data_IF_607770087342
#
_entry.id   IF_607770087342
#
_cell.length_a   1.000
_cell.length_b   1.000
_cell.length_c   1.000
_cell.angle_alpha   90.00
_cell.angle_beta   90.00
_cell.angle_gamma   90.00
#
_symmetry.space_group_name_H-M   'P 1'
#
loop_
_entity.id
_entity.type
_entity.pdbx_description
1 polymer ?
#
# COMPACT_ATOMS: atom_id res chain seq x y z
N UNK A 1 9.06 11.22 8.89
CA UNK A 1 9.47 11.63 7.71
C UNK A 1 8.20 12.61 7.72
N UNK A 2 9.04 14.00 6.72
CA UNK A 2 8.30 14.88 6.89
C UNK A 2 8.24 15.69 5.49
N UNK A 3 9.09 16.03 4.92
CA UNK A 3 9.28 16.24 3.72
C UNK A 3 9.68 14.86 2.39
N UNK A 4 9.19 15.03 1.15
CA UNK A 4 10.25 13.98 0.25
C UNK A 4 10.99 14.43 -0.48
N UNK A 5 11.58 13.50 -0.61
CA UNK A 5 13.14 13.30 -1.28
C UNK A 5 13.12 12.45 -2.79
N UNK A 6 13.48 13.39 -3.85
CA UNK A 6 13.37 12.72 -4.96
C UNK A 6 14.42 11.55 -4.81
N UNK A 7 14.40 10.38 -5.79
CA UNK A 7 15.00 9.36 -5.93
C UNK A 7 16.92 9.88 -6.02
N UNK A 8 17.83 9.26 -4.81
CA UNK A 8 18.99 9.20 -5.45
C UNK A 8 20.17 8.25 -4.92
N UNK A 9 21.04 8.04 -5.33
CA UNK A 9 21.77 6.45 -5.08
C UNK A 9 22.39 7.13 -3.68
N UNK A 10 22.68 5.58 -3.20
CA UNK A 10 22.90 5.61 -2.14
C UNK A 10 24.56 5.57 -2.47
N UNK A 11 25.36 6.82 -1.82
CA UNK A 11 26.76 6.61 -2.24
C UNK A 11 27.26 6.63 -0.94
N UNK A 12 27.36 5.18 -0.44
CA UNK A 12 28.03 4.93 0.93
C UNK A 12 29.50 4.08 0.42
N UNK A 13 30.39 4.92 1.97
CA UNK A 13 31.88 4.10 1.93
C UNK A 13 31.67 3.21 3.29
N UNK A 14 32.05 2.00 3.55
CA UNK A 14 32.53 1.12 4.23
C UNK A 14 34.38 1.23 4.89
N UNK A 15 34.55 1.28 5.47
CA UNK A 15 36.00 1.29 6.05
C UNK A 15 36.04 0.07 6.83
N UNK A 16 36.55 -1.19 7.17
CA UNK A 16 37.06 -1.77 7.87
C UNK A 16 38.73 -2.47 8.30
N UNK A 17 39.17 -2.07 9.50
CA UNK A 17 40.56 -2.79 9.49
C UNK A 17 40.54 -4.53 8.86
N UNK A 18 41.31 -4.75 8.44
CA UNK A 18 41.21 -6.46 8.08
C UNK A 18 42.56 -6.99 9.15
N UNK A 19 42.61 -7.48 10.19
CA UNK A 19 43.82 -8.14 10.94
C UNK A 19 43.60 -9.37 11.47
N UNK A 20 44.19 -10.34 10.83
CA UNK A 20 44.14 -11.90 11.55
C UNK A 20 44.29 -12.26 12.62
N UNK A 21 44.49 -13.35 13.19
CA UNK A 21 44.30 -14.12 14.49
C UNK A 21 46.16 -13.26 15.47
N UNK A 22 46.92 -13.55 14.13
CA UNK A 22 48.44 -13.19 14.49
C UNK A 22 49.09 -11.78 14.68
N UNK A 23 47.99 -10.81 14.33
CA UNK A 23 48.06 -9.60 14.15
C UNK A 23 48.57 -8.94 12.77
N UNK A 24 48.90 -9.94 11.85
CA UNK A 24 49.06 -9.21 10.45
C UNK A 24 48.12 -8.58 9.90
N UNK A 25 48.54 -7.22 9.22
CA UNK A 25 47.18 -6.17 9.05
C UNK A 25 47.45 -6.50 7.21
N UNK A 26 46.05 -6.04 6.47
CA UNK A 26 46.01 -5.81 5.58
C UNK A 26 46.78 -4.89 5.06
N UNK A 27 47.87 -4.68 4.00
CA UNK A 27 48.95 -3.72 3.64
C UNK A 27 48.14 -2.72 3.47
N UNK A 28 46.91 -2.33 3.07
CA UNK A 28 46.07 -0.89 2.69
C UNK A 28 44.59 -0.67 3.76
N UNK A 29 45.24 -0.97 4.64
CA UNK A 29 43.97 -0.88 5.93
C UNK A 29 44.05 0.46 6.01
N UNK A 30 42.95 1.21 6.42
CA UNK A 30 41.24 0.56 6.26
C UNK A 30 41.36 -0.10 5.04
N UNK A 31 40.61 -1.38 4.46
CA UNK A 31 40.22 -1.82 3.75
C UNK A 31 38.77 -1.04 3.06
N UNK A 32 38.95 -0.70 1.96
CA UNK A 32 37.49 0.49 1.23
C UNK A 32 36.75 0.24 0.82
N UNK A 33 35.55 -0.16 1.18
CA UNK A 33 34.05 -0.77 0.10
C UNK A 33 33.38 0.98 -0.67
N UNK A 34 33.60 0.90 -1.57
CA UNK A 34 32.67 2.12 -2.47
C UNK A 34 33.33 3.64 -1.60
N UNK A 35 32.53 4.52 -2.15
CA UNK A 35 32.72 5.90 -2.32
C UNK A 35 31.66 6.35 -2.06
N UNK A 36 31.97 8.06 -1.08
CA UNK A 36 30.74 9.09 -1.35
C UNK A 36 30.86 10.02 -2.03
N UNK A 37 31.67 9.78 -3.59
CA UNK A 37 31.40 10.56 -4.38
C UNK A 37 30.13 9.38 -5.40
N UNK A 38 29.69 10.65 -5.97
CA UNK A 38 28.59 10.08 -7.14
C UNK A 38 29.04 8.91 -8.19
N UNK A 39 28.23 7.79 -8.26
CA UNK A 39 28.77 6.30 -8.90
C UNK A 39 29.51 5.45 -8.48
N UNK A 40 30.31 5.89 -7.20
CA UNK A 40 31.62 5.40 -6.52
C UNK A 40 31.03 4.35 -5.64
N UNK A 41 29.96 4.42 -4.82
CA UNK A 41 29.52 4.42 -3.83
C UNK A 41 29.33 2.46 -3.77
N UNK A 42 29.27 1.99 -2.83
CA UNK A 42 29.00 0.06 -2.15
C UNK A 42 27.88 -0.16 -3.07
N UNK A 43 28.22 -1.09 -3.75
CA UNK A 43 26.86 -1.46 -4.82
C UNK A 43 26.48 -2.52 -3.81
N UNK A 44 25.00 -2.44 -4.34
CA UNK A 44 23.85 -3.54 -3.22
C UNK A 44 23.38 -4.48 -4.82
N UNK A 45 23.03 -5.79 -3.99
CA UNK A 45 22.31 -6.59 -5.01
C UNK A 45 21.31 -6.08 -5.66
N UNK A 46 20.39 -5.54 -5.41
CA UNK A 46 18.97 -4.72 -6.27
C UNK A 46 19.28 -3.37 -6.36
N UNK A 47 20.92 -2.78 -6.85
CA UNK A 47 21.20 -1.32 -6.86
C UNK A 47 20.94 -0.56 -5.93
N UNK A 48 21.61 0.63 -5.96
CA UNK A 48 21.85 1.67 -4.59
C UNK A 48 20.83 2.89 -4.86
N UNK A 49 19.54 2.96 -5.49
CA UNK A 49 18.54 3.76 -6.11
C UNK A 49 17.97 4.04 -4.53
N UNK A 50 17.73 4.79 -3.76
CA UNK A 50 16.88 4.79 -2.43
C UNK A 50 15.66 6.36 -3.24
N UNK A 51 14.51 5.76 -2.78
CA UNK A 51 13.13 6.53 -3.41
C UNK A 51 12.18 6.72 -2.21
N UNK A 52 11.61 7.69 -1.99
CA UNK A 52 11.09 8.41 -0.86
C UNK A 52 9.32 7.65 -1.46
N UNK A 53 8.57 6.46 -0.74
CA UNK A 53 7.57 5.77 -1.37
C UNK A 53 6.52 6.03 -0.66
N UNK A 54 5.38 5.73 -0.86
CA UNK A 54 3.96 5.91 -0.29
C UNK A 54 2.83 4.85 -0.89
N UNK A 55 2.48 4.06 -0.37
CA UNK A 55 1.47 3.14 -0.32
C UNK A 55 -0.16 4.37 -0.81
N UNK A 56 -0.50 4.73 -2.03
CA UNK A 56 -1.80 4.75 -2.12
C UNK A 56 -3.04 4.24 -2.41
N UNK A 57 -4.05 4.18 -1.67
CA UNK A 57 -5.30 3.45 -1.52
C UNK A 57 -6.36 4.53 -2.22
N UNK A 58 -7.39 4.12 -2.91
CA UNK A 58 -8.26 4.59 -4.13
C UNK A 58 -9.96 4.33 -3.66
N UNK A 59 -10.54 5.24 -3.39
CA UNK A 59 -11.90 4.75 -3.40
C UNK A 59 -12.98 3.95 -4.78
N UNK A 60 -13.93 3.05 -4.91
CA UNK A 60 -14.22 2.38 -5.61
C UNK A 60 -15.76 2.22 -5.10
N UNK A 61 -16.33 1.91 -5.99
CA UNK A 61 -18.13 2.15 -6.24
C UNK A 61 -17.96 0.76 -7.37
N UNK A 62 -19.51 0.11 -7.01
CA UNK A 62 -19.70 -0.91 -8.23
C UNK A 62 -20.71 -1.95 -7.79
N UNK A 63 -21.57 -2.59 -8.57
CA UNK A 63 -22.42 -3.58 -7.97
C UNK A 63 -22.34 -4.31 -7.15
N UNK A 64 -23.28 -4.56 -6.61
CA UNK A 64 -23.22 -5.72 -5.19
C UNK A 64 -23.68 -7.03 -5.90
N UNK A 65 -23.59 -7.31 -7.18
CA UNK A 65 -23.60 -8.95 -7.84
C UNK A 65 -22.03 -8.96 -8.24
N UNK A 66 -21.18 -8.49 -8.32
CA UNK A 66 -19.60 -8.36 -8.64
C UNK A 66 -18.98 -8.35 -7.50
N UNK A 67 -17.62 -8.55 -7.39
CA UNK A 67 -16.58 -8.34 -7.04
C UNK A 67 -15.75 -7.11 -7.27
N UNK A 68 -15.39 -6.27 -6.10
CA UNK A 68 -15.33 -5.29 -6.80
C UNK A 68 -13.95 -4.42 -6.40
N UNK A 69 -12.98 -4.35 -7.51
CA UNK A 69 -11.48 -3.92 -7.30
C UNK A 69 -11.19 -2.43 -6.74
N UNK A 70 -9.86 -2.76 -5.71
CA UNK A 70 -9.97 -1.22 -5.15
C UNK A 70 -8.61 -1.12 -5.38
N UNK A 71 -8.62 0.30 -6.70
CA UNK A 71 -7.39 0.81 -7.19
C UNK A 71 -6.78 0.93 -5.63
N UNK A 72 -4.96 -0.05 -5.81
CA UNK A 72 -3.97 0.10 -4.50
C UNK A 72 -2.38 0.66 -5.58
N UNK A 73 -2.06 1.48 -4.89
CA UNK A 73 -0.39 1.61 -5.76
C UNK A 73 1.01 1.96 -4.93
N UNK A 74 1.84 1.27 -5.54
CA UNK A 74 3.17 2.49 -4.83
C UNK A 74 3.40 2.68 -5.18
N UNK A 75 3.61 4.01 -4.79
CA UNK A 75 3.77 5.68 -5.42
C UNK A 75 5.34 6.00 -4.43
N UNK A 76 6.05 6.53 -5.50
CA UNK A 76 7.79 7.01 -5.11
C UNK A 76 7.44 9.19 -5.53
N UNK A 77 8.05 9.92 -4.81
CA UNK A 77 7.92 11.19 -4.96
C UNK A 77 9.27 11.47 -6.00
N UNK A 78 9.09 11.66 -7.22
CA UNK A 78 10.40 12.09 -8.37
C UNK A 78 10.64 13.08 -8.16
N UNK A 79 10.33 14.22 -7.18
CA UNK A 79 11.20 15.53 -7.08
C UNK A 79 10.27 16.65 -7.25
N UNK A 80 8.97 16.35 -7.90
CA UNK A 80 7.56 17.08 -8.23
C UNK A 80 6.52 16.54 -8.13
N UNK A 81 5.78 15.32 -8.49
CA UNK A 81 4.99 14.63 -7.96
C UNK A 81 5.14 13.01 -7.20
N UNK A 82 3.96 12.59 -6.65
CA UNK A 82 4.25 11.47 -6.37
C UNK A 82 3.87 10.83 -7.80
N UNK A 83 4.36 9.84 -8.03
CA UNK A 83 3.99 8.67 -9.30
C UNK A 83 4.14 7.49 -9.02
N UNK A 84 3.52 6.15 -9.85
CA UNK A 84 3.27 5.31 -9.71
C UNK A 84 5.14 4.71 -9.71
N UNK A 85 5.34 3.66 -9.18
CA UNK A 85 6.41 3.07 -8.75
C UNK A 85 6.29 1.47 -9.39
N UNK A 86 6.94 1.53 -10.96
CA UNK A 86 6.46 0.52 -12.16
C UNK A 86 7.73 -0.86 -12.27
N UNK A 87 8.54 -0.01 -11.03
CA UNK A 87 9.61 -1.29 -10.90
C UNK A 87 9.38 -1.86 -9.77
N UNK A 88 8.35 -1.53 -8.96
CA UNK A 88 8.03 -2.55 -8.16
C UNK A 88 7.00 -3.70 -8.71
N UNK A 89 7.60 -5.10 -8.70
CA UNK A 89 6.75 -6.32 -8.51
C UNK A 89 7.22 -7.67 -7.36
N UNK A 90 7.51 -6.39 -6.65
CA UNK A 90 7.84 -7.45 -5.32
C UNK A 90 7.22 -7.35 -3.80
N UNK A 91 6.63 -6.15 -3.56
CA UNK A 91 5.31 -5.87 -2.78
C UNK A 91 4.45 -6.86 -2.79
N UNK A 92 4.27 -7.23 -1.53
CA UNK A 92 3.20 -8.32 -1.01
C UNK A 92 2.41 -7.54 0.50
N UNK A 93 1.45 -7.69 0.42
CA UNK A 93 0.71 -7.36 1.25
C UNK A 93 -0.50 -8.91 1.75
N UNK A 94 -0.66 -9.21 2.68
CA UNK A 94 -1.96 -9.81 3.23
C UNK A 94 -2.85 -9.63 3.33
N UNK A 95 -4.36 -9.86 3.21
CA UNK A 95 -5.16 -9.38 3.56
C UNK A 95 -5.77 -9.07 5.12
N UNK A 96 -4.64 -9.76 6.01
CA UNK A 96 -4.62 -9.39 7.60
C UNK A 96 -4.13 -8.21 7.30
N UNK A 97 -3.59 -6.96 6.55
CA UNK A 97 -2.83 -6.13 6.43
C UNK A 97 -3.87 -4.77 6.40
N UNK A 98 -5.41 -5.57 5.93
CA UNK A 98 -6.65 -4.27 5.66
C UNK A 98 -7.18 -4.45 6.50
N UNK A 99 -7.53 -3.51 7.50
CA UNK A 99 -8.71 -3.42 8.04
C UNK A 99 -10.52 -2.92 7.30
N UNK A 100 -10.93 -3.51 7.90
CA UNK A 100 -12.26 -2.99 7.55
C UNK A 100 -12.85 -2.44 8.59
N UNK A 101 -13.66 -1.21 8.28
CA UNK A 101 -14.17 -0.69 9.30
C UNK A 101 -15.81 0.03 9.02
N UNK A 102 -16.12 0.92 9.73
CA UNK A 102 -17.33 1.58 9.01
C UNK A 102 -18.54 1.16 8.26
N UNK A 103 -18.88 -0.17 8.34
CA UNK A 103 -20.05 -0.94 7.73
C UNK A 103 -21.07 0.03 7.57
N UNK A 104 -21.48 0.27 6.49
CA UNK A 104 -22.61 0.81 6.52
C UNK A 104 -23.74 0.04 5.63
N UNK A 105 -25.37 0.66 5.85
CA UNK A 105 -26.46 -0.01 4.45
C UNK A 105 -26.34 -1.84 5.21
N UNK A 106 -26.76 -2.59 4.26
CA UNK A 106 -27.15 -4.04 4.32
C UNK A 106 -26.30 -4.68 4.64
N UNK A 107 -24.43 -4.50 4.19
CA UNK A 107 -23.49 -4.71 4.31
C UNK A 107 -23.17 -5.41 6.23
N UNK A 108 -23.80 -4.64 6.98
CA UNK A 108 -23.99 -5.07 8.08
C UNK A 108 -22.83 -5.17 9.01
N UNK A 109 -22.25 -5.34 10.15
CA UNK A 109 -21.22 -5.15 10.95
C UNK A 109 -20.25 -6.57 10.64
N UNK A 110 -18.82 -5.62 11.19
CA UNK A 110 -17.78 -7.07 10.53
C UNK A 110 -18.18 -8.41 11.26
N UNK A 111 -18.84 -8.70 11.76
CA UNK A 111 -19.10 -10.35 12.57
C UNK A 111 -19.72 -11.18 11.23
N UNK A 112 -20.92 -11.00 10.28
CA UNK A 112 -21.28 -11.09 9.11
C UNK A 112 -20.44 -11.27 8.24
N UNK A 113 -19.35 -10.75 7.85
CA UNK A 113 -18.51 -10.93 6.94
C UNK A 113 -19.09 -10.77 5.57
N UNK A 114 -19.68 -10.39 5.17
CA UNK A 114 -20.59 -10.40 3.90
C UNK A 114 -19.95 -9.82 2.06
N UNK A 115 -18.74 -9.04 2.75
CA UNK A 115 -17.79 -9.14 2.26
C UNK A 115 -16.66 -9.50 2.50
N UNK A 116 -15.21 -9.82 1.82
CA UNK A 116 -14.22 -10.44 2.16
C UNK A 116 -12.90 -10.07 1.55
N UNK A 117 -11.99 -9.57 1.94
CA UNK A 117 -10.55 -9.20 1.41
C UNK A 117 -9.76 -9.95 0.55
N UNK A 118 -9.48 -9.69 -0.57
CA UNK A 118 -8.50 -10.70 -1.06
C UNK A 118 -7.00 -11.02 -0.49
N UNK A 119 -6.78 -12.25 -0.10
CA UNK A 119 -5.42 -12.57 0.10
C UNK A 119 -4.77 -13.49 -0.71
N UNK A 120 -3.64 -13.53 -1.18
CA UNK A 120 -2.66 -12.02 -0.55
C UNK A 120 -3.20 -11.37 -1.56
N UNK A 121 -2.35 -9.90 -1.26
CA UNK A 121 -2.01 -8.79 -2.31
C UNK A 121 -1.22 -8.31 -3.28
N UNK A 122 -1.16 -8.79 -4.44
CA UNK A 122 0.39 -8.98 -4.92
C UNK A 122 0.48 -7.83 -5.84
N UNK A 123 1.62 -6.97 -5.74
CA UNK A 123 1.80 -5.73 -6.95
C UNK A 123 2.83 -6.11 -8.00
N UNK A 124 2.11 -5.74 -9.37
CA UNK A 124 2.93 -5.95 -10.51
C UNK A 124 2.82 -4.27 -11.25
N UNK A 125 4.20 -4.32 -11.64
CA UNK A 125 4.06 -2.60 -11.83
C UNK A 125 4.30 -1.44 -11.00
N UNK A 126 3.51 -1.66 -9.88
CA UNK A 126 3.55 -0.68 -8.57
C UNK A 126 2.09 -1.02 -8.46
N UNK A 127 1.14 -1.72 -8.89
CA UNK A 127 -0.54 -1.68 -9.32
C UNK A 127 -0.38 -3.32 -8.34
N UNK A 128 -1.45 -3.15 -7.49
CA UNK A 128 -2.01 -4.19 -6.36
C UNK A 128 -3.27 -4.69 -7.11
N UNK A 129 -3.60 -5.90 -6.97
CA UNK A 129 -4.86 -6.92 -7.03
C UNK A 129 -6.04 -6.89 -5.65
N UNK A 130 -5.69 -6.29 -5.05
CA UNK A 130 -6.59 -5.34 -3.92
C UNK A 130 -8.29 -5.30 -4.85
N UNK A 131 -9.24 -6.95 -3.85
CA UNK A 131 -10.42 -7.09 -3.98
C UNK A 131 -11.50 -7.12 -2.57
N UNK A 132 -12.31 -6.81 -3.26
CA UNK A 132 -13.75 -7.38 -2.39
C UNK A 132 -14.25 -8.30 -2.58
N UNK A 133 -14.60 -9.17 -2.44
CA UNK A 133 -15.82 -10.23 -2.96
C UNK A 133 -17.12 -9.58 -3.01
N UNK A 134 -18.18 -10.43 -3.92
CA UNK A 134 -19.29 -9.77 -3.69
C UNK A 134 -19.69 -9.68 -2.69
N UNK A 135 -21.03 -9.00 -2.21
CA UNK A 135 -21.27 -9.12 -0.67
C UNK A 135 -22.25 -10.60 -0.61
N UNK A 136 -22.19 -10.96 0.75
CA UNK A 136 -23.41 -12.17 0.32
C UNK A 136 -24.66 -11.58 0.87
N UNK A 137 -25.82 -12.57 -0.15
CA UNK A 137 -27.40 -12.23 0.12
C UNK A 137 -27.45 -11.11 -0.71
N UNK A 138 -26.43 -10.21 -1.84
CA UNK A 138 -26.68 -9.05 -2.29
C UNK A 138 -26.95 -7.75 -1.51
N UNK A 139 -26.22 -8.08 -0.58
CA UNK A 139 -25.81 -6.64 0.49
C UNK A 139 -25.22 -5.40 -0.22
N UNK A 140 -26.25 -4.07 -0.18
CA UNK A 140 -25.28 -2.58 -0.81
C UNK A 140 -24.68 -2.29 0.54
N UNK A 141 -24.06 -1.58 1.09
CA UNK A 141 -23.62 -0.42 1.22
C UNK A 141 -22.47 0.11 1.08
N UNK A 142 -21.75 0.64 2.04
CA UNK A 142 -19.86 0.60 2.34
C UNK A 142 -19.37 0.64 3.25
N UNK A 143 -18.03 0.39 3.13
CA UNK A 143 -16.90 -0.29 4.24
C UNK A 143 -15.47 0.35 3.99
N UNK A 144 -15.46 0.94 4.87
CA UNK A 144 -13.67 1.65 4.92
C UNK A 144 -12.96 0.57 5.12
N UNK A 145 -11.81 0.97 4.49
CA UNK A 145 -10.54 0.57 4.59
C UNK A 145 -9.53 0.91 4.75
N UNK A 146 -8.46 0.70 5.74
CA UNK A 146 -7.40 1.13 5.93
C UNK A 146 -6.02 -0.06 6.14
N UNK A 147 -5.61 0.00 5.55
CA UNK A 147 -3.94 -0.66 5.27
C UNK A 147 -2.69 -0.60 6.12
N UNK A 148 -3.04 -1.47 7.29
CA UNK A 148 -2.28 -1.35 8.18
C UNK A 148 -0.20 -1.67 7.76
N UNK A 149 0.37 -0.33 7.68
CA UNK A 149 1.74 -0.40 7.06
C UNK A 149 3.00 -0.76 8.18
N UNK A 150 2.20 -0.04 9.92
CA UNK A 150 3.02 0.04 10.78
C UNK A 150 3.49 -1.59 10.98
N UNK A 151 4.32 -1.67 12.13
CA UNK A 151 4.39 -2.64 12.56
C UNK A 151 3.49 -3.89 13.17
N UNK A 152 3.40 -2.62 14.25
CA UNK A 152 2.14 -2.93 15.95
C UNK A 152 1.17 -2.38 15.77
N UNK A 153 -0.28 -3.07 15.40
CA UNK A 153 -1.39 -2.22 15.36
C UNK A 153 -2.00 -2.40 16.65
N UNK A 154 -2.75 -0.90 16.75
CA UNK A 154 -3.78 -0.89 18.42
C UNK A 154 -5.18 -1.10 17.96
N UNK A 155 -6.16 -1.31 19.04
CA UNK A 155 -7.34 -1.11 18.73
C UNK A 155 -7.84 -2.26 18.20
N UNK A 156 -7.30 -3.52 18.45
CA UNK A 156 -7.86 -4.65 17.71
C UNK A 156 -8.87 -4.73 16.59
N UNK A 157 -7.87 -4.33 15.41
CA UNK A 157 -8.91 -3.96 14.58
C UNK A 157 -9.50 -4.92 13.38
N UNK A 158 -10.11 -5.38 12.61
CA UNK A 158 -10.76 -6.76 12.12
C UNK A 158 -10.97 -6.75 10.98
N UNK A 159 -10.29 -7.71 9.72
CA UNK A 159 -10.89 -7.92 8.93
C UNK A 159 -11.57 -8.93 8.21
N UNK A 160 -12.13 -9.40 7.29
CA UNK A 160 -12.34 -10.57 7.01
C UNK A 160 -11.84 -11.29 5.78
N UNK A 161 -11.87 -12.92 6.26
CA UNK A 161 -10.74 -13.46 5.17
C UNK A 161 -11.37 -14.76 5.33
N UNK A 162 -11.94 -15.86 4.07
CA UNK A 162 -12.10 -17.02 4.16
C UNK A 162 -13.18 -17.69 4.45
N UNK A 163 -14.51 -16.17 5.12
CA UNK A 163 -15.58 -17.15 6.14
C UNK A 163 -15.72 -16.02 7.15
N UNK A 164 -14.53 -15.89 7.68
CA UNK A 164 -14.82 -15.07 9.31
C UNK A 164 -14.02 -13.93 9.82
N UNK A 165 -14.62 -12.91 10.53
CA UNK A 165 -13.63 -11.70 11.27
C UNK A 165 -12.08 -12.12 11.24
N UNK A 166 -11.36 -11.59 11.11
CA UNK A 166 -10.19 -12.40 11.05
C UNK A 166 -9.31 -10.96 12.01
N UNK A 167 -8.27 -11.22 13.23
CA UNK A 167 -7.58 -9.85 13.87
C UNK A 167 -6.92 -9.50 12.42
N UNK A 168 -6.43 -7.86 12.44
CA UNK A 168 -5.66 -7.10 11.63
C UNK A 168 -4.39 -7.37 12.41
N UNK A 169 -3.25 -7.32 11.28
CA UNK A 169 -1.78 -7.52 11.70
C UNK A 169 -1.23 -6.52 10.43
N UNK A 170 0.22 -5.66 11.23
CA UNK A 170 0.93 -4.44 10.80
C UNK A 170 2.13 -5.28 9.76
N UNK A 171 1.50 -4.35 8.32
CA UNK A 171 2.42 -4.96 7.18
C UNK A 171 4.21 -5.08 7.56
N UNK A 172 4.67 -4.14 8.17
CA UNK A 172 5.91 -3.84 8.59
C UNK A 172 6.84 -3.23 7.39
N UNK A 173 5.66 -2.24 6.69
CA UNK A 173 5.93 -1.26 5.52
C UNK A 173 6.03 0.42 6.11
N UNK A 174 6.39 0.95 7.38
CA UNK A 174 6.34 2.27 7.55
C UNK A 174 6.62 2.81 6.62
N UNK A 175 7.81 2.38 5.55
CA UNK A 175 7.78 3.90 4.44
C UNK A 175 7.26 3.48 3.86
N UNK A 176 5.90 3.06 3.53
CA UNK A 176 4.87 3.11 2.54
C UNK A 176 3.62 4.13 3.32
N UNK A 177 3.79 4.74 4.32
CA UNK A 177 3.09 5.25 5.09
C UNK A 177 2.82 7.16 4.08
N UNK A 178 1.81 7.39 4.03
CA UNK A 178 1.46 9.11 2.82
C UNK A 178 1.32 9.99 4.50
N UNK A 179 0.83 11.20 4.29
CA UNK A 179 0.40 11.72 4.82
C UNK A 179 -0.46 12.53 3.73
N UNK A 180 -1.68 11.71 4.17
CA UNK A 180 -3.45 11.76 4.19
C UNK A 180 -4.41 13.05 4.43
N UNK A 181 -3.57 13.51 6.21
CA UNK A 181 -4.73 14.28 7.01
C UNK A 181 -3.62 15.82 7.10
N UNK A 182 -2.54 16.08 6.36
CA UNK A 182 -1.28 16.71 6.55
C UNK A 182 -0.20 16.78 7.86
N UNK A 183 0.74 17.28 7.76
CA UNK A 183 1.99 16.98 8.72
C UNK A 183 2.95 16.13 7.86
N UNK A 184 2.95 14.84 8.49
CA UNK A 184 4.05 13.94 8.79
C UNK A 184 3.32 12.70 7.88
N UNK A 185 4.16 11.82 7.10
CA UNK A 185 4.33 10.53 6.46
C UNK A 185 4.67 9.61 7.49
N UNK A 186 3.28 9.48 8.19
CA UNK A 186 3.29 8.53 9.34
C UNK A 186 1.87 7.99 9.42
N UNK A 187 0.94 8.07 8.20
CA UNK A 187 -0.55 7.52 8.20
C UNK A 187 -0.77 6.56 7.27
N UNK A 188 -1.27 5.80 8.25
CA UNK A 188 -2.09 4.34 7.10
C UNK A 188 -3.17 4.95 5.62
N UNK A 189 -2.71 4.75 4.51
CA UNK A 189 -3.87 4.88 3.30
C UNK A 189 -5.43 4.38 3.58
N UNK A 190 -6.20 5.25 3.46
CA UNK A 190 -7.65 4.67 3.77
C UNK A 190 -8.50 4.68 2.44
N UNK A 191 -9.54 4.20 2.30
CA UNK A 191 -10.27 4.44 1.30
C UNK A 191 -12.13 3.92 1.41
N UNK A 192 -12.72 3.93 0.81
CA UNK A 192 -14.30 3.72 0.88
C UNK A 192 -14.45 2.92 -0.26
N UNK A 193 -14.95 1.48 -0.25
CA UNK A 193 -15.81 0.39 -0.96
C UNK A 193 -17.11 0.01 -1.30
N UNK A 194 -17.80 0.90 -2.08
CA UNK A 194 -19.35 0.73 -1.97
C UNK A 194 -19.72 -0.23 -2.89
N UNK A 195 -20.68 -0.66 -2.55
CA UNK A 195 -22.09 -1.84 -3.47
C UNK A 195 -23.40 -1.06 -3.33
N UNK A 196 -23.49 -0.86 -4.75
CA UNK A 196 -24.79 -1.84 -4.89
C UNK A 196 -26.06 0.17 -4.74
N UNK A 197 -24.96 1.59 -5.34
CA UNK A 197 -25.45 2.83 -5.29
C UNK A 197 -26.03 3.03 -6.88
N UNK A 198 -27.30 3.02 -6.98
CA UNK A 198 -27.97 2.98 -8.13
C UNK A 198 -28.23 4.40 -7.89
N UNK A 199 -27.60 5.07 -9.19
CA UNK A 199 -28.07 6.26 -9.48
C UNK A 199 -29.70 6.24 -9.71
N UNK A 200 -30.36 7.17 -9.49
CA UNK A 200 -31.83 7.04 -9.40
C UNK A 200 -32.97 7.14 -10.69
N UNK A 201 -33.94 6.58 -10.70
CA UNK A 201 -34.96 6.52 -11.32
C UNK A 201 -33.85 6.02 -13.24
N UNK A 202 -34.89 5.24 -13.85
CA UNK A 202 -34.78 5.44 -15.24
C UNK A 202 -36.14 6.04 -15.70
N UNK A 203 -35.88 7.14 -15.54
CA UNK A 203 -36.84 8.37 -16.47
C UNK A 203 -35.94 8.75 -17.50
N UNK A 204 -35.98 7.72 -18.32
CA UNK A 204 -35.92 8.50 -19.98
C UNK A 204 -36.75 9.53 -20.13
N UNK A 205 -36.41 10.58 -20.07
CA UNK A 205 -36.77 12.19 -20.23
C UNK A 205 -36.86 12.04 -21.97
N UNK A 206 -37.73 11.57 -22.68
CA UNK A 206 -37.82 11.61 -23.94
C UNK A 206 -38.40 13.47 -24.54
N UNK A 207 -37.24 14.30 -24.15
CA UNK A 207 -37.14 15.37 -25.36
C UNK A 207 -37.76 14.93 -26.70
N UNK A 208 -39.11 15.27 -27.00
CA UNK A 208 -39.48 15.25 -28.24
C UNK A 208 -39.07 16.94 -29.04
N UNK A 209 -38.10 17.20 -29.43
CA UNK A 209 -37.98 18.62 -30.76
C UNK A 209 -39.30 18.28 -31.30
N UNK A 210 -39.98 19.50 -31.08
CA UNK A 210 -41.30 19.68 -31.85
C UNK A 210 -41.17 21.31 -32.37
N UNK A 211 -40.63 21.65 -33.89
CA UNK A 211 -40.79 22.84 -34.38
C UNK A 211 -39.99 24.07 -34.42
#
# INVERSE_FOLDING_TARGET
>A
RTTPVAPFDAEIRLTINVIDADAVAYSANPAQFGDITAGNGIAFNSGKQMRFGRLRLGNANGSQLLPLTIPIETQYWNGTAFITNTADGCTALAGTNVEMSNFQGSLGPIGACKTRVSDPITFASGRGNLQLSKPAGGATGSVDLTVHLEQTVSGSPQTCIGGAPVAVTGANRPYLQGNWTGGAYDQNPTARATFGVYRGSEEIIYMRENF
#
